data_IF_137217025443
#
_entry.id   IF_137217025443
#
_cell.length_a   1.000
_cell.length_b   1.000
_cell.length_c   1.000
_cell.angle_alpha   90.00
_cell.angle_beta   90.00
_cell.angle_gamma   90.00
#
_symmetry.space_group_name_H-M   'P 1'
#
loop_
_entity.id
_entity.type
_entity.pdbx_description
1 polymer ?
#
# COMPACT_ATOMS: atom_id res chain seq x y z
N UNK A 1 15.09 12.82 -77.94
CA UNK A 1 16.94 14.16 -77.36
C UNK A 1 15.35 14.77 -76.58
N UNK A 2 14.84 14.62 -75.60
CA UNK A 2 14.89 16.12 -74.73
C UNK A 2 14.99 15.80 -72.83
N UNK A 3 15.59 16.64 -72.72
CA UNK A 3 15.07 17.29 -71.43
C UNK A 3 14.79 16.71 -69.84
N UNK A 4 15.48 16.88 -68.99
CA UNK A 4 16.08 15.97 -67.61
C UNK A 4 14.92 17.23 -66.93
N UNK A 5 14.18 16.64 -65.87
CA UNK A 5 13.89 16.97 -64.65
C UNK A 5 14.11 16.49 -63.63
N UNK A 6 14.63 16.78 -62.52
CA UNK A 6 15.05 16.31 -61.74
C UNK A 6 13.89 16.57 -60.72
N UNK A 7 13.65 15.22 -59.68
CA UNK A 7 12.15 15.71 -58.66
C UNK A 7 12.56 15.24 -57.90
N UNK A 8 13.11 15.78 -56.68
CA UNK A 8 13.69 15.58 -55.40
C UNK A 8 12.79 14.96 -54.73
N UNK A 9 12.63 14.24 -53.54
CA UNK A 9 12.56 14.38 -51.97
C UNK A 9 11.12 13.94 -51.63
N UNK A 10 10.71 12.97 -51.03
CA UNK A 10 9.98 12.61 -49.83
C UNK A 10 9.76 11.09 -49.47
N UNK A 11 10.96 10.71 -48.14
CA UNK A 11 10.87 9.67 -47.82
C UNK A 11 10.14 9.93 -46.46
N UNK A 12 8.93 9.43 -46.90
CA UNK A 12 7.74 9.77 -45.75
C UNK A 12 8.34 8.17 -44.93
N UNK A 13 9.16 9.11 -43.52
CA UNK A 13 9.42 7.93 -42.34
C UNK A 13 8.25 8.36 -41.50
N UNK A 14 6.91 7.86 -41.63
CA UNK A 14 5.64 7.42 -40.79
C UNK A 14 6.12 6.64 -39.66
N UNK A 15 6.94 7.95 -38.85
CA UNK A 15 6.93 7.60 -37.38
C UNK A 15 5.80 7.16 -36.45
N UNK A 16 5.88 6.08 -36.76
CA UNK A 16 4.69 5.11 -35.61
C UNK A 16 5.24 5.70 -34.24
N UNK A 17 5.35 6.74 -33.25
CA UNK A 17 4.53 6.82 -32.40
C UNK A 17 3.90 5.87 -31.17
N UNK A 18 5.11 4.35 -30.98
CA UNK A 18 4.33 4.19 -30.08
C UNK A 18 4.42 4.49 -28.43
N UNK A 19 3.25 5.62 -28.35
CA UNK A 19 3.04 5.88 -26.99
C UNK A 19 2.69 4.43 -26.32
N UNK A 20 3.87 3.95 -25.30
CA UNK A 20 3.99 2.58 -24.75
C UNK A 20 3.16 3.55 -23.65
N UNK A 21 2.19 3.32 -23.25
CA UNK A 21 1.37 3.73 -21.59
C UNK A 21 2.19 2.47 -20.78
N UNK A 22 3.10 3.03 -20.09
CA UNK A 22 3.62 1.84 -19.31
C UNK A 22 2.87 2.11 -17.60
N UNK A 23 1.51 1.71 -17.90
CA UNK A 23 0.35 1.87 -16.60
C UNK A 23 1.23 0.68 -15.94
N UNK A 24 1.92 0.85 -15.18
CA UNK A 24 2.21 -0.08 -13.87
C UNK A 24 1.41 -1.12 -13.42
N UNK A 25 1.70 -2.35 -13.72
CA UNK A 25 0.16 -3.21 -13.44
C UNK A 25 -0.26 -2.89 -12.25
N UNK A 26 -1.62 -2.56 -11.84
CA UNK A 26 -1.67 -2.17 -10.57
C UNK A 26 -2.47 -3.84 -9.83
N UNK A 27 -1.45 -4.62 -9.59
CA UNK A 27 -1.69 -5.95 -9.15
C UNK A 27 -0.49 -6.11 -8.04
N UNK A 28 -0.76 -4.98 -7.66
CA UNK A 28 0.18 -4.70 -6.14
C UNK A 28 -0.15 -5.60 -4.67
N UNK A 29 0.34 -6.66 -4.47
CA UNK A 29 0.45 -7.18 -3.69
C UNK A 29 2.15 -7.21 -2.60
N UNK A 30 1.80 -6.41 -2.02
CA UNK A 30 3.14 -5.56 -1.21
C UNK A 30 3.65 -6.00 0.34
N UNK A 31 4.83 -6.80 0.17
CA UNK A 31 4.97 -7.61 1.56
C UNK A 31 5.09 -6.44 2.46
N UNK A 32 4.33 -6.40 3.46
CA UNK A 32 4.95 -5.80 4.99
C UNK A 32 5.78 -6.40 5.48
N UNK A 33 7.65 -6.01 5.15
CA UNK A 33 9.10 -6.14 5.19
C UNK A 33 8.88 -4.87 5.54
N UNK A 34 9.74 -4.51 6.97
CA UNK A 34 10.22 -3.35 7.42
C UNK A 34 11.97 -3.56 7.73
N UNK A 35 12.68 -3.22 6.71
CA UNK A 35 13.98 -3.85 7.02
C UNK A 35 14.84 -3.17 8.33
N UNK A 36 14.07 -2.07 8.66
CA UNK A 36 15.12 -1.87 9.68
C UNK A 36 14.79 -2.65 10.86
N UNK A 37 13.97 -3.11 11.16
CA UNK A 37 14.20 -4.60 12.33
C UNK A 37 14.19 -5.78 11.96
N UNK A 38 14.41 -6.87 12.71
CA UNK A 38 14.52 -8.44 11.96
C UNK A 38 12.90 -9.11 12.91
N UNK A 39 12.27 -9.16 11.57
CA UNK A 39 10.92 -9.95 11.89
C UNK A 39 11.20 -11.14 12.45
N UNK A 40 9.70 -11.34 13.15
CA UNK A 40 10.13 -12.98 14.01
C UNK A 40 8.56 -13.96 13.43
N UNK A 41 7.97 -13.44 12.67
CA UNK A 41 6.78 -14.40 12.15
C UNK A 41 7.11 -13.82 10.54
N UNK A 42 6.55 -14.85 9.72
CA UNK A 42 6.75 -14.44 8.01
C UNK A 42 5.82 -13.43 8.09
N UNK A 43 6.56 -12.33 6.45
CA UNK A 43 6.29 -11.32 5.97
C UNK A 43 4.92 -11.46 6.16
N UNK A 44 3.84 -10.74 5.77
CA UNK A 44 2.54 -10.73 5.45
C UNK A 44 2.63 -10.01 4.54
N UNK A 45 1.83 -10.88 3.05
CA UNK A 45 1.67 -10.09 1.62
C UNK A 45 0.41 -8.99 1.31
N UNK A 46 0.43 -8.28 1.36
CA UNK A 46 -0.45 -7.22 1.28
C UNK A 46 -1.24 -6.74 0.05
N UNK A 47 -2.56 -7.37 -0.19
CA UNK A 47 -3.46 -7.08 -1.11
C UNK A 47 -4.00 -6.15 -1.49
N UNK A 48 -2.41 -5.05 -2.11
CA UNK A 48 -3.35 -3.47 -1.68
C UNK A 48 -4.47 -3.14 -3.01
N UNK A 49 -4.67 -3.82 -4.15
CA UNK A 49 -5.27 -3.89 -4.79
C UNK A 49 -6.99 -4.54 -4.84
N UNK A 50 -7.03 -5.40 -4.18
CA UNK A 50 -8.01 -5.61 -3.23
C UNK A 50 -8.63 -4.49 -2.19
N UNK A 51 -8.01 -4.11 -1.08
CA UNK A 51 -8.68 -3.34 -0.60
C UNK A 51 -9.43 -2.58 -1.07
N UNK A 52 -8.62 -1.77 -1.90
CA UNK A 52 -8.84 -0.01 -2.61
C UNK A 52 -10.29 -0.62 -3.87
N UNK A 53 -9.74 -1.90 -4.58
CA UNK A 53 -10.83 -1.86 -5.40
C UNK A 53 -11.65 -2.91 -5.94
N UNK A 54 -11.62 -3.71 -5.03
CA UNK A 54 -12.73 -5.05 -4.69
C UNK A 54 -13.52 -4.64 -3.28
N UNK A 55 -12.98 -4.34 -2.36
CA UNK A 55 -13.77 -4.11 -1.25
C UNK A 55 -14.10 -2.67 -0.74
N UNK A 56 -13.83 -1.51 -1.78
CA UNK A 56 -14.14 -0.25 -1.61
C UNK A 56 -13.41 0.47 -0.90
N UNK A 57 -12.88 0.37 0.06
CA UNK A 57 -11.90 1.20 0.70
C UNK A 57 -11.82 2.81 0.39
N UNK A 58 -11.86 3.43 0.87
CA UNK A 58 -11.05 5.01 0.73
C UNK A 58 -9.49 4.92 0.87
N UNK A 59 -8.39 5.28 0.25
CA UNK A 59 -7.29 5.54 0.71
C UNK A 59 -7.12 6.24 2.16
N UNK A 60 -7.88 6.99 2.64
CA UNK A 60 -7.77 7.57 4.35
C UNK A 60 -8.51 6.57 4.95
N UNK A 61 -8.57 5.30 4.50
CA UNK A 61 -8.71 4.57 5.91
C UNK A 61 -7.85 3.56 6.36
N UNK A 62 -6.80 3.75 5.52
CA UNK A 62 -5.53 3.41 6.09
C UNK A 62 -4.71 4.71 6.07
N UNK A 63 -4.35 5.25 5.13
CA UNK A 63 -3.42 6.47 5.34
C UNK A 63 -4.05 7.54 5.62
N UNK A 64 -3.07 8.48 7.18
CA UNK A 64 -3.64 8.89 7.96
C UNK A 64 -2.83 9.95 8.11
N UNK A 65 -2.57 11.03 8.54
CA UNK A 65 -1.61 12.15 8.85
C UNK A 65 -1.24 12.23 10.60
N UNK A 66 -0.26 13.08 10.84
CA UNK A 66 0.00 13.11 12.31
C UNK A 66 -1.23 12.90 13.26
N UNK A 67 -2.43 13.16 13.36
CA UNK A 67 -3.44 13.82 14.03
C UNK A 67 -4.05 11.92 13.98
N UNK A 68 -4.07 11.69 13.00
CA UNK A 68 -4.78 10.51 12.81
C UNK A 68 -6.09 10.59 12.02
N UNK A 69 -6.24 11.59 11.51
CA UNK A 69 -7.14 12.08 10.54
C UNK A 69 -7.00 11.69 8.90
N UNK A 70 -7.93 10.78 8.42
CA UNK A 70 -7.85 10.44 7.01
C UNK A 70 -7.21 11.88 6.36
N UNK A 71 -6.62 11.03 4.96
CA UNK A 71 -5.55 11.47 3.95
C UNK A 71 -6.53 11.43 2.58
N UNK A 72 -6.81 12.84 2.15
CA UNK A 72 -7.35 12.31 0.65
C UNK A 72 -6.06 12.23 -0.27
N UNK A 73 -5.79 11.49 -0.79
CA UNK A 73 -5.05 10.65 -1.69
C UNK A 73 -5.78 10.00 -3.29
N UNK A 74 -5.26 10.40 -4.14
CA UNK A 74 -5.87 9.85 -5.61
C UNK A 74 -4.60 8.41 -5.82
N UNK A 75 -4.60 7.05 -6.84
CA UNK A 75 -3.93 6.30 -7.09
C UNK A 75 -2.55 7.40 -7.70
N UNK A 76 -1.13 6.97 -7.23
CA UNK A 76 -0.06 6.78 -7.99
C UNK A 76 0.52 8.38 -6.64
N UNK A 77 -0.21 8.85 -5.99
CA UNK A 77 0.18 9.68 -5.28
C UNK A 77 1.43 9.61 -4.20
N UNK A 78 2.21 9.99 -4.11
CA UNK A 78 3.85 9.34 -3.04
C UNK A 78 2.69 9.38 -1.87
N UNK A 79 3.03 8.03 -0.87
CA UNK A 79 2.89 8.10 0.57
C UNK A 79 3.93 7.50 1.39
N UNK A 80 4.17 8.37 2.74
CA UNK A 80 5.06 7.99 3.65
C UNK A 80 4.47 6.00 3.89
N UNK A 81 6.07 5.75 4.43
CA UNK A 81 5.86 4.20 5.01
C UNK A 81 5.43 4.72 6.54
N UNK A 82 4.42 3.63 7.09
CA UNK A 82 4.28 4.25 8.42
C UNK A 82 4.89 3.98 9.68
N UNK A 83 6.27 3.44 9.24
CA UNK A 83 7.55 3.37 10.02
C UNK A 83 8.00 4.92 10.47
N UNK A 84 8.36 5.51 9.39
CA UNK A 84 7.97 7.32 8.80
C UNK A 84 7.84 7.70 10.53
N UNK A 85 6.77 7.60 10.95
CA UNK A 85 5.85 8.09 12.39
C UNK A 85 6.25 7.30 13.48
N UNK A 86 5.63 6.00 12.90
CA UNK A 86 5.55 4.56 13.91
C UNK A 86 6.90 3.87 14.21
N UNK A 87 7.96 5.16 14.30
CA UNK A 87 8.97 4.59 14.32
C UNK A 87 9.76 3.47 15.32
N UNK A 88 9.00 3.00 16.42
CA UNK A 88 9.93 1.48 17.40
C UNK A 88 9.66 0.61 16.77
N UNK A 89 10.50 0.13 16.90
CA UNK A 89 10.59 -1.31 15.72
C UNK A 89 9.66 -2.52 16.61
N UNK A 90 9.43 -3.20 15.92
CA UNK A 90 8.43 -4.53 16.21
C UNK A 90 7.26 -4.16 17.21
N UNK A 91 6.86 -4.88 17.94
CA UNK A 91 5.56 -4.88 18.47
C UNK A 91 6.18 -4.77 20.12
N UNK A 92 4.94 -4.06 20.88
CA UNK A 92 5.44 -4.42 22.11
C UNK A 92 4.05 -4.61 23.04
N UNK A 93 4.56 -5.55 24.09
CA UNK A 93 3.60 -6.29 24.57
C UNK A 93 3.62 -6.90 26.10
N UNK A 94 3.03 -7.27 26.95
CA UNK A 94 2.93 -8.02 27.97
C UNK A 94 3.39 -7.06 29.19
N UNK A 95 4.62 -7.33 30.02
CA UNK A 95 4.77 -6.61 31.22
C UNK A 95 5.26 -5.29 30.62
N UNK A 96 6.44 -5.00 29.38
CA UNK A 96 6.48 -3.71 29.08
C UNK A 96 5.76 -2.92 28.18
N UNK A 97 4.21 -3.37 28.13
CA UNK A 97 3.14 -2.71 27.55
C UNK A 97 2.72 -2.12 28.66
N UNK A 98 2.53 -2.27 30.02
CA UNK A 98 2.20 -2.20 31.38
C UNK A 98 1.80 -0.34 31.48
N UNK A 99 0.91 -0.19 31.50
CA UNK A 99 0.78 1.52 31.90
C UNK A 99 0.69 2.56 30.71
N UNK A 100 1.14 1.37 29.31
CA UNK A 100 0.96 2.12 28.17
C UNK A 100 -0.38 2.67 27.40
N UNK A 101 -0.63 3.61 27.10
CA UNK A 101 -1.27 4.15 26.37
C UNK A 101 -1.79 3.50 25.06
N UNK A 102 -3.04 3.40 24.52
CA UNK A 102 -3.06 2.81 22.98
C UNK A 102 -2.10 4.10 22.21
N UNK A 103 -1.40 5.13 22.20
CA UNK A 103 -1.18 5.68 21.75
C UNK A 103 0.07 6.01 21.53
N UNK A 104 1.13 5.36 22.76
CA UNK A 104 2.64 4.79 23.30
C UNK A 104 1.84 3.70 22.39
N UNK A 105 1.66 2.97 22.83
CA UNK A 105 2.13 1.55 21.83
C UNK A 105 1.65 1.34 20.08
N UNK A 106 1.49 2.36 19.77
CA UNK A 106 1.12 2.78 18.29
C UNK A 106 2.53 3.09 17.89
N UNK A 107 2.80 4.26 18.77
CA UNK A 107 4.79 4.51 18.36
C UNK A 107 5.32 3.36 17.69
N UNK A 108 5.32 1.69 18.22
CA UNK A 108 5.76 0.97 18.18
C UNK A 108 5.01 0.47 16.20
N UNK A 109 6.04 0.06 15.41
CA UNK A 109 5.47 -0.21 14.21
C UNK A 109 4.76 -1.33 13.59
N UNK A 110 4.45 -2.69 14.65
CA UNK A 110 3.89 -3.56 14.16
C UNK A 110 2.56 -3.26 15.32
N UNK A 111 2.55 -2.11 16.16
CA UNK A 111 1.20 -2.22 16.85
C UNK A 111 0.43 -1.58 16.08
N UNK A 112 0.73 -0.35 15.57
CA UNK A 112 0.33 0.25 14.78
C UNK A 112 -0.33 -0.40 13.25
N UNK A 113 0.11 -1.08 12.64
CA UNK A 113 -0.42 -2.23 11.76
C UNK A 113 -1.00 -3.55 12.28
N UNK A 114 -1.04 -3.88 13.48
CA UNK A 114 -2.17 -4.86 14.31
C UNK A 114 -3.17 -3.91 14.70
N UNK A 115 -3.13 -2.76 15.09
CA UNK A 115 -4.32 -1.98 15.73
C UNK A 115 -5.02 -1.66 14.03
N UNK A 116 -4.27 -0.84 13.61
CA UNK A 116 -5.37 -0.74 11.77
C UNK A 116 -5.88 -1.97 11.20
N UNK A 117 -4.92 -3.40 11.17
CA UNK A 117 -5.05 -4.07 9.86
C UNK A 117 -6.62 -5.62 10.56
N UNK A 118 -5.72 -5.69 11.79
CA UNK A 118 -6.68 -6.39 12.62
C UNK A 118 -7.88 -5.82 13.44
N UNK A 119 -7.78 -4.63 13.81
CA UNK A 119 -8.87 -3.79 14.15
C UNK A 119 -9.76 -3.87 13.09
N UNK A 120 -9.95 -3.43 12.30
CA UNK A 120 -10.35 -3.35 10.86
C UNK A 120 -11.32 -4.86 10.87
N UNK A 121 -10.13 -5.59 10.56
CA UNK A 121 -11.01 -7.15 10.26
C UNK A 121 -11.92 -7.83 11.49
N UNK A 122 -11.45 -7.11 12.87
CA UNK A 122 -12.27 -8.24 13.80
C UNK A 122 -13.96 -7.06 14.14
N UNK A 123 -13.55 -5.64 13.65
CA UNK A 123 -15.11 -4.85 13.22
C UNK A 123 -15.64 -5.63 12.47
N UNK A 124 -15.45 -5.90 10.81
CA UNK A 124 -16.03 -6.74 10.45
C UNK A 124 -16.68 -8.29 10.13
N UNK A 125 -15.77 -8.80 11.26
CA UNK A 125 -16.30 -10.44 11.79
C UNK A 125 -17.26 -10.03 12.51
N UNK A 126 -17.26 -8.88 13.80
CA UNK A 126 -18.22 -8.54 14.62
C UNK A 126 -19.67 -8.06 14.36
N UNK A 127 -19.76 -6.98 13.11
CA UNK A 127 -20.90 -6.66 12.49
C UNK A 127 -21.55 -7.63 11.19
N UNK A 128 -21.02 -8.99 11.10
CA UNK A 128 -21.38 -10.17 10.34
C UNK A 128 -21.09 -9.43 8.66
N UNK A 129 -20.70 -8.35 8.61
CA UNK A 129 -20.16 -8.30 7.37
C UNK A 129 -19.27 -8.60 6.05
N UNK A 130 -17.78 -9.52 7.24
CA UNK A 130 -17.22 -10.30 6.23
C UNK A 130 -16.45 -11.83 8.16
N UNK A 131 -16.43 -12.74 7.14
CA UNK A 131 -15.74 -13.32 8.09
C UNK A 131 -14.53 -14.10 7.59
N UNK A 132 -14.64 -13.66 5.91
CA UNK A 132 -13.37 -13.90 5.14
C UNK A 132 -11.96 -12.92 5.45
N UNK A 133 -11.92 -11.80 6.41
CA UNK A 133 -11.37 -10.30 6.84
C UNK A 133 -10.34 -11.56 7.70
N UNK A 134 -8.90 -12.29 7.86
CA UNK A 134 -8.37 -12.59 8.60
C UNK A 134 -8.10 -12.24 10.18
N UNK A 135 -8.41 -12.73 11.02
CA UNK A 135 -8.33 -11.99 12.45
C UNK A 135 -7.12 -12.90 12.97
N UNK A 136 -7.08 -14.17 13.10
CA UNK A 136 -5.66 -14.73 13.59
C UNK A 136 -4.53 -14.77 13.22
N UNK A 137 -3.38 -14.94 14.28
CA UNK A 137 -2.01 -14.19 13.74
C UNK A 137 -1.59 -15.61 12.65
N UNK A 138 -1.50 -16.71 12.22
CA UNK A 138 -1.62 -17.61 11.53
C UNK A 138 -2.26 -17.45 10.16
N UNK A 139 -3.19 -16.39 10.41
CA UNK A 139 -4.07 -16.69 8.77
C UNK A 139 -3.66 -14.80 8.27
N UNK A 140 -2.65 -14.14 8.85
CA UNK A 140 -1.88 -13.58 8.38
C UNK A 140 -0.51 -13.42 7.56
N UNK A 141 0.01 -14.40 9.15
CA UNK A 141 1.56 -14.71 8.83
C UNK A 141 1.77 -16.19 8.45
#
# INVERSE_FOLDING_TARGET
MNKNKTVFLALILCSFAVIVYAGTTFNAVIPMNEPSYKHKKKIVEFTHKNHVSTYKLACGECHHDKAGKPVTLKHGDNVDRCVACHSQPGEIKGKKAKGMSGAEKRAYHANALHDKCRGCHKALKKSGKSKKAPTSCSKCH
#
